data_IF_764741154819
#
_entry.id   IF_764741154819
#
_cell.length_a   1.000
_cell.length_b   1.000
_cell.length_c   1.000
_cell.angle_alpha   90.00
_cell.angle_beta   90.00
_cell.angle_gamma   90.00
#
_symmetry.space_group_name_H-M   'P 1'
#
loop_
_entity.id
_entity.type
_entity.pdbx_description
1 polymer ?
#
# COMPACT_ATOMS: atom_id res chain seq x y z
N UNK A 1 16.43 -4.92 6.38
CA UNK A 1 15.72 -3.57 6.73
C UNK A 1 16.64 -2.37 6.39
N UNK A 2 17.79 -2.18 7.05
CA UNK A 2 18.29 -1.01 6.68
C UNK A 2 18.91 -1.14 4.94
N UNK A 3 18.97 -1.69 4.18
CA UNK A 3 19.48 -1.72 2.82
C UNK A 3 18.13 -1.56 1.80
N UNK A 4 17.03 -1.94 2.27
CA UNK A 4 15.78 -1.66 2.09
C UNK A 4 15.28 -0.40 2.01
N UNK A 5 15.49 0.16 2.94
CA UNK A 5 15.07 1.21 2.95
C UNK A 5 15.86 2.50 2.32
N UNK A 6 16.96 2.48 2.32
CA UNK A 6 17.92 2.71 1.54
C UNK A 6 18.00 3.03 -0.06
N UNK A 7 17.31 1.51 -0.56
CA UNK A 7 16.77 1.39 -1.79
C UNK A 7 15.98 2.04 -2.32
N UNK A 8 14.83 2.25 -1.38
CA UNK A 8 13.78 2.81 -1.37
C UNK A 8 13.67 4.40 -1.30
N UNK A 9 14.41 4.46 -0.94
CA UNK A 9 14.67 6.29 -0.58
C UNK A 9 15.34 6.70 -1.96
N UNK A 10 16.53 5.78 -2.95
CA UNK A 10 17.59 6.16 -3.82
C UNK A 10 16.36 6.26 -5.06
N UNK A 11 15.55 4.97 -4.88
CA UNK A 11 14.36 5.05 -6.25
C UNK A 11 13.59 6.07 -6.01
N UNK A 12 12.52 6.77 -4.92
CA UNK A 12 11.55 7.95 -4.25
C UNK A 12 12.51 9.15 -5.28
N UNK A 13 14.06 9.31 -4.87
CA UNK A 13 14.70 10.59 -4.98
C UNK A 13 14.57 10.56 -6.66
N UNK A 14 15.44 9.08 -7.07
CA UNK A 14 15.48 8.91 -8.31
C UNK A 14 14.24 9.24 -9.42
N UNK A 15 13.62 9.15 -9.33
CA UNK A 15 12.21 9.08 -9.73
C UNK A 15 11.11 9.57 -9.68
N UNK A 16 11.62 10.66 -8.84
CA UNK A 16 10.21 11.50 -7.88
C UNK A 16 8.65 11.51 -9.45
N UNK A 17 9.25 12.86 -9.71
CA UNK A 17 8.31 12.98 -11.00
C UNK A 17 7.71 12.05 -12.30
N UNK A 18 8.44 11.22 -12.13
CA UNK A 18 7.84 9.95 -13.44
C UNK A 18 6.91 8.79 -12.72
N UNK A 19 6.81 8.52 -10.94
CA UNK A 19 6.10 7.30 -10.37
C UNK A 19 4.99 7.71 -10.67
N UNK A 20 4.00 8.74 -11.47
CA UNK A 20 2.80 8.39 -11.67
C UNK A 20 2.52 8.63 -13.04
N UNK A 21 3.72 8.73 -13.81
CA UNK A 21 3.45 8.61 -15.53
C UNK A 21 2.89 7.62 -16.27
N UNK A 22 2.81 6.47 -15.97
CA UNK A 22 2.50 5.48 -16.45
C UNK A 22 1.20 4.73 -16.07
N UNK A 23 0.46 5.97 -15.17
CA UNK A 23 -0.73 4.73 -14.28
C UNK A 23 -1.75 5.86 -14.18
N UNK A 24 -2.95 5.64 -14.16
CA UNK A 24 -3.96 6.29 -13.88
C UNK A 24 -3.74 7.76 -12.60
N UNK A 25 -4.75 8.69 -12.71
CA UNK A 25 -4.54 9.76 -11.54
C UNK A 25 -4.72 8.71 -10.18
N UNK A 26 -3.95 9.05 -9.50
CA UNK A 26 -4.28 9.10 -8.35
C UNK A 26 -3.31 7.90 -8.09
N UNK A 27 -2.48 6.95 -8.70
CA UNK A 27 -1.36 6.01 -8.87
C UNK A 27 -0.22 6.51 -8.70
N UNK A 28 0.79 5.42 -7.83
CA UNK A 28 2.03 5.65 -8.08
C UNK A 28 2.67 3.80 -7.76
N UNK A 29 4.08 3.88 -9.22
CA UNK A 29 4.52 2.97 -8.71
C UNK A 29 4.68 2.25 -7.52
N UNK A 30 4.80 0.91 -6.79
CA UNK A 30 5.35 0.54 -5.68
C UNK A 30 7.04 0.38 -5.44
N UNK A 31 7.33 0.96 -4.65
CA UNK A 31 8.82 1.26 -4.88
C UNK A 31 10.08 0.09 -4.12
N UNK A 32 8.89 -0.74 -3.48
CA UNK A 32 9.42 -2.15 -2.70
C UNK A 32 8.29 -3.36 -2.87
N UNK A 33 8.86 -4.65 -3.15
CA UNK A 33 7.69 -5.59 -2.67
C UNK A 33 7.77 -6.32 -1.47
N UNK A 34 8.05 -5.31 -0.86
CA UNK A 34 8.01 -5.83 0.94
C UNK A 34 6.70 -5.22 1.65
N UNK A 35 6.49 -3.74 0.71
CA UNK A 35 5.24 -3.20 1.69
C UNK A 35 4.14 -4.28 1.50
N UNK A 36 3.85 -4.77 -0.03
CA UNK A 36 2.62 -6.04 0.11
C UNK A 36 2.36 -6.43 1.17
N UNK A 37 3.61 -7.53 1.18
CA UNK A 37 3.74 -8.59 2.37
C UNK A 37 3.67 -7.75 3.23
N UNK A 38 4.33 -6.71 3.87
CA UNK A 38 4.06 -6.15 5.60
C UNK A 38 2.76 -5.99 5.81
N UNK A 39 2.11 -5.26 4.58
CA UNK A 39 1.04 -4.73 4.75
C UNK A 39 -0.57 -6.03 5.30
N UNK A 40 -0.43 -6.62 4.60
CA UNK A 40 -0.54 -8.09 4.36
C UNK A 40 -0.34 -9.34 5.69
N UNK A 41 0.81 -8.85 6.48
CA UNK A 41 1.31 -9.61 7.59
C UNK A 41 0.88 -8.96 8.26
N UNK A 42 0.76 -7.60 8.53
CA UNK A 42 0.48 -7.20 10.20
C UNK A 42 -0.84 -7.20 10.11
N UNK A 43 -1.78 -7.30 8.87
CA UNK A 43 -3.49 -7.04 8.73
C UNK A 43 -3.60 -8.89 9.46
N UNK A 44 -3.20 -9.59 9.59
CA UNK A 44 -3.32 -10.84 10.20
C UNK A 44 -3.02 -10.68 11.27
N UNK A 45 -2.34 -9.89 11.80
CA UNK A 45 -1.77 -9.91 13.41
C UNK A 45 -2.98 -9.15 13.99
N UNK A 46 -3.60 -7.78 13.70
CA UNK A 46 -4.60 -7.27 13.46
C UNK A 46 -5.37 -6.48 12.90
N UNK A 47 -6.41 -6.15 13.22
CA UNK A 47 -7.37 -5.39 12.15
C UNK A 47 -7.38 -3.70 11.47
N UNK A 48 -7.06 -3.04 13.00
CA UNK A 48 -5.60 -1.63 12.87
C UNK A 48 -4.81 -1.72 13.01
N UNK A 49 -3.66 -1.39 12.08
CA UNK A 49 -2.49 -1.27 12.20
C UNK A 49 -2.01 0.47 11.98
N UNK A 50 -1.17 0.89 13.05
CA UNK A 50 -0.93 2.08 12.62
C UNK A 50 1.00 1.95 12.21
N UNK A 51 1.23 3.28 11.06
CA UNK A 51 2.31 3.02 10.59
C UNK A 51 3.02 4.33 10.46
N UNK A 52 3.87 4.98 11.37
CA UNK A 52 4.04 6.14 11.58
C UNK A 52 5.69 6.82 10.08
N UNK A 53 5.67 7.62 10.16
CA UNK A 53 6.71 8.51 8.98
C UNK A 53 6.22 10.06 9.29
N UNK A 54 7.59 10.67 10.38
CA UNK A 54 7.76 11.71 10.83
C UNK A 54 6.17 12.13 12.22
N UNK A 55 5.65 12.77 11.77
CA UNK A 55 4.70 13.48 12.38
C UNK A 55 3.34 12.46 12.57
N UNK A 56 3.23 12.06 10.83
CA UNK A 56 1.60 11.49 10.26
C UNK A 56 2.02 10.04 10.81
N UNK A 57 0.76 9.78 11.20
CA UNK A 57 0.34 8.46 11.63
C UNK A 57 -0.80 7.88 10.49
N UNK A 58 -0.87 6.99 9.65
CA UNK A 58 -1.37 6.08 8.93
C UNK A 58 -1.70 5.00 9.84
N UNK A 59 -3.48 5.15 9.64
CA UNK A 59 -4.39 3.80 10.58
C UNK A 59 -4.93 2.89 9.35
N UNK A 60 -4.44 1.64 9.29
CA UNK A 60 -4.83 1.07 8.27
C UNK A 60 -5.27 -0.09 8.51
N UNK A 61 -6.68 -0.47 7.71
CA UNK A 61 -7.33 -1.86 7.82
C UNK A 61 -7.40 -2.48 6.56
N UNK A 62 -7.37 -3.92 6.56
CA UNK A 62 -7.98 -4.54 5.50
C UNK A 62 -9.29 -4.36 5.29
N UNK A 63 -9.84 -4.24 3.74
CA UNK A 63 -10.53 -3.78 3.46
C UNK A 63 -11.44 -4.90 2.64
N UNK A 64 -10.86 -6.01 1.50
CA UNK A 64 -10.98 -7.05 0.82
C UNK A 64 -9.81 -7.04 -0.54
N UNK A 65 -9.84 -8.25 -1.18
CA UNK A 65 -8.72 -8.29 -2.24
C UNK A 65 -9.54 -9.08 -3.23
N UNK A 66 -8.80 -8.95 -4.66
CA UNK A 66 -9.60 -9.52 -5.68
C UNK A 66 -8.70 -10.70 -6.63
N UNK A 67 -9.32 -11.66 -6.99
CA UNK A 67 -8.51 -12.66 -7.37
C UNK A 67 -9.15 -13.26 -9.04
N UNK A 68 -8.66 -13.81 -9.59
CA UNK A 68 -9.04 -14.46 -11.08
C UNK A 68 -9.47 -15.77 -10.02
N UNK A 69 -10.62 -16.53 -10.81
CA UNK A 69 -11.19 -17.36 -10.71
C UNK A 69 -10.85 -18.43 -11.78
N UNK A 70 -11.23 -20.20 -11.57
CA UNK A 70 -10.59 -20.86 -12.70
C UNK A 70 -11.67 -20.30 -13.71
N UNK A 71 -12.43 -20.18 -13.59
CA UNK A 71 -13.56 -19.57 -14.76
C UNK A 71 -13.15 -18.20 -15.88
N UNK A 72 -11.65 -17.45 -15.18
CA UNK A 72 -11.44 -16.43 -15.21
C UNK A 72 -12.81 -15.14 -15.14
N UNK A 73 -13.10 -15.22 -14.08
CA UNK A 73 -13.81 -13.95 -13.61
C UNK A 73 -13.34 -13.89 -12.47
N UNK A 74 -13.49 -12.27 -12.19
CA UNK A 74 -12.87 -11.56 -10.99
C UNK A 74 -14.17 -12.09 -9.91
N UNK A 75 -13.30 -12.35 -8.86
CA UNK A 75 -13.79 -12.26 -7.52
C UNK A 75 -13.59 -11.62 -6.05
N UNK A 76 -14.52 -11.32 -5.53
CA UNK A 76 -13.97 -10.58 -4.56
C UNK A 76 -14.15 -11.37 -2.83
N UNK A 77 -13.35 -11.28 -2.22
CA UNK A 77 -13.19 -11.77 -1.43
C UNK A 77 -12.87 -10.74 -0.09
N UNK A 78 -13.53 -10.41 1.32
CA UNK A 78 -13.25 -9.92 2.29
C UNK A 78 -12.44 -10.17 3.38
N UNK A 79 -11.93 -12.07 3.62
CA UNK A 79 -10.72 -12.36 4.50
C UNK A 79 -9.87 -12.29 3.92
N UNK A 80 -8.90 -12.28 5.22
CA UNK A 80 -7.27 -11.84 4.15
C UNK A 80 -6.62 -13.33 3.46
N UNK A 81 -5.72 -12.46 2.37
CA UNK A 81 -5.65 -13.74 1.26
C UNK A 81 -4.44 -14.42 1.55
N UNK A 82 -4.47 -15.79 1.36
CA UNK A 82 -3.58 -16.83 2.11
C UNK A 82 -2.34 -16.60 1.09
N UNK A 83 -2.47 -15.95 0.46
CA UNK A 83 -0.96 -16.08 -0.60
C UNK A 83 -1.38 -15.21 -1.40
N UNK A 84 -0.20 -14.40 -2.06
CA UNK A 84 -0.10 -13.52 -2.05
C UNK A 84 -0.15 -13.34 -4.33
N UNK A 85 -0.98 -14.29 -4.86
CA UNK A 85 -2.06 -14.62 -6.06
C UNK A 85 -2.75 -13.91 -6.16
N UNK A 86 -2.65 -12.81 -6.06
CA UNK A 86 -4.04 -11.65 -5.38
C UNK A 86 -3.79 -10.52 -7.21
N UNK A 87 -4.98 -10.38 -7.46
CA UNK A 87 -4.99 -9.46 -8.48
C UNK A 87 -4.86 -7.79 -7.69
N UNK A 88 -5.79 -7.50 -7.21
CA UNK A 88 -5.78 -6.41 -6.13
C UNK A 88 -6.32 -6.64 -4.65
N UNK A 89 -5.47 -5.79 -4.01
CA UNK A 89 -6.10 -5.72 -2.47
C UNK A 89 -6.35 -4.32 -2.24
N UNK A 90 -6.87 -4.48 -1.52
CA UNK A 90 -7.98 -3.00 -0.82
C UNK A 90 -7.89 -2.90 -0.11
N UNK A 91 -7.10 -1.81 0.83
CA UNK A 91 -6.95 -1.46 2.50
C UNK A 91 -7.83 0.60 2.43
N UNK A 92 -8.26 0.33 3.64
CA UNK A 92 -9.06 1.73 4.35
C UNK A 92 -7.85 2.49 5.14
N UNK A 93 -7.73 3.57 4.82
CA UNK A 93 -6.09 4.10 5.15
C UNK A 93 -6.64 5.60 5.50
N UNK A 94 -6.42 5.78 6.97
CA UNK A 94 -7.04 6.51 7.28
C UNK A 94 -5.49 7.54 7.64
N UNK A 95 -5.37 9.16 7.96
CA UNK A 95 -3.94 9.81 8.15
C UNK A 95 -3.44 10.27 6.81
N UNK A 96 -4.07 10.36 5.32
CA UNK A 96 -3.87 11.19 4.07
C UNK A 96 -4.30 12.53 4.43
N UNK A 97 -5.41 12.46 4.84
CA UNK A 97 -6.16 13.91 5.26
C UNK A 97 -6.87 13.65 6.43
N UNK A 98 -6.05 13.96 7.54
CA UNK A 98 -6.97 13.82 8.99
C UNK A 98 -7.76 12.53 9.31
N UNK A 99 -8.99 12.39 9.56
CA UNK A 99 -9.48 11.09 10.25
C UNK A 99 -10.59 10.92 8.61
N UNK A 100 -10.10 11.13 7.37
CA UNK A 100 -11.53 10.68 6.34
C UNK A 100 -10.62 9.51 5.94
N UNK A 101 -11.04 8.27 5.90
CA UNK A 101 -11.02 7.20 5.49
C UNK A 101 -10.88 7.00 3.84
N UNK A 102 -9.91 6.59 3.82
CA UNK A 102 -9.17 6.56 2.06
C UNK A 102 -8.96 5.16 1.38
N UNK A 103 -9.45 4.89 0.54
CA UNK A 103 -9.57 3.65 -0.35
C UNK A 103 -8.00 3.42 -0.77
N UNK A 104 -7.50 2.48 -0.67
CA UNK A 104 -6.07 2.31 -1.21
C UNK A 104 -5.84 1.21 -1.94
N UNK A 105 -5.57 1.16 -3.10
CA UNK A 105 -5.46 -0.24 -3.69
C UNK A 105 -4.18 -0.30 -4.08
N UNK A 106 -3.83 -1.55 -4.06
CA UNK A 106 -2.54 -2.08 -4.31
C UNK A 106 -2.82 -3.38 -5.62
N UNK A 107 -2.19 -2.92 -6.59
CA UNK A 107 -1.40 -4.42 -7.38
C UNK A 107 -0.41 -5.06 -7.26
N UNK A 108 0.48 -5.42 -7.79
CA UNK A 108 1.75 -5.90 -7.86
C UNK A 108 2.56 -4.70 -8.48
N UNK A 109 2.26 -3.83 -8.91
CA UNK A 109 3.17 -3.25 -9.93
C UNK A 109 3.18 -1.46 -9.41
N UNK A 110 1.46 -0.97 -8.54
CA UNK A 110 1.42 0.25 -8.43
C UNK A 110 0.23 0.29 -7.27
N UNK A 111 0.38 1.11 -6.46
CA UNK A 111 -0.74 1.29 -5.47
C UNK A 111 -1.54 2.48 -5.95
N UNK A 112 -2.85 2.48 -5.76
CA UNK A 112 -4.08 3.50 -6.26
C UNK A 112 -4.63 4.02 -5.23
N UNK A 113 -4.78 5.46 -5.13
CA UNK A 113 -5.71 6.05 -4.15
C UNK A 113 -6.81 6.78 -4.60
N UNK A 114 -8.16 6.59 -4.26
CA UNK A 114 -9.25 7.59 -3.87
C UNK A 114 -10.01 8.26 -2.68
N UNK A 115 -10.09 9.49 -3.28
CA UNK A 115 -9.70 10.49 -4.02
C UNK A 115 -8.31 10.70 -3.95
N UNK A 116 -7.98 11.19 -4.97
CA UNK A 116 -6.29 11.67 -6.00
C UNK A 116 -6.23 12.40 -4.65
N UNK A 117 -4.36 11.88 -4.46
CA UNK A 117 -3.60 12.23 -3.44
C UNK A 117 -2.44 12.96 -3.94
N UNK A 118 -1.46 14.02 -3.34
CA UNK A 118 -0.25 14.37 -3.79
C UNK A 118 0.44 13.37 -3.62
N UNK A 119 1.23 12.61 -4.58
CA UNK A 119 2.69 12.24 -4.66
C UNK A 119 3.67 11.99 -3.64
N UNK A 120 3.43 13.02 -3.29
CA UNK A 120 4.80 12.84 -1.68
C UNK A 120 3.75 12.01 -0.43
N UNK A 121 2.78 12.38 -0.35
CA UNK A 121 2.14 11.37 0.93
C UNK A 121 2.36 10.22 0.39
N UNK A 122 1.14 9.89 -0.95
CA UNK A 122 1.74 8.18 -1.27
C UNK A 122 3.43 7.72 -0.74
N UNK A 123 4.32 8.26 -1.31
CA UNK A 123 5.69 8.01 -1.31
C UNK A 123 5.95 8.06 0.59
N UNK A 124 5.37 9.07 1.18
CA UNK A 124 5.36 9.41 2.42
C UNK A 124 4.89 8.10 3.25
N UNK A 125 3.60 7.36 3.20
CA UNK A 125 3.08 6.45 3.56
C UNK A 125 3.52 5.34 2.86
N UNK A 126 4.43 4.62 1.90
CA UNK A 126 5.02 3.42 1.43
C UNK A 126 6.50 3.29 2.37
N UNK A 127 6.79 4.71 2.67
CA UNK A 127 8.26 4.44 3.33
C UNK A 127 7.68 4.05 5.23
N UNK A 128 6.52 4.78 5.78
CA UNK A 128 5.73 4.68 6.84
C UNK A 128 5.92 3.16 7.02
N UNK A 129 5.05 2.14 5.55
CA UNK A 129 4.76 0.85 6.09
C UNK A 129 6.39 0.14 6.33
N UNK A 130 7.28 0.68 5.23
CA UNK A 130 8.40 0.12 5.21
C UNK A 130 9.53 -0.09 6.44
N UNK A 131 9.13 1.57 6.81
CA UNK A 131 9.75 1.62 8.63
C UNK A 131 9.52 0.29 9.76
N UNK A 132 8.26 0.50 9.59
CA UNK A 132 7.51 -0.24 10.74
C UNK A 132 7.63 -1.70 10.86
N UNK A 133 8.11 -1.98 9.27
CA UNK A 133 8.10 -3.69 9.02
C UNK A 133 6.71 -4.58 9.72
N UNK A 134 7.12 -5.76 9.51
CA UNK A 134 6.61 -6.87 10.32
C UNK A 134 6.41 -6.51 12.26
N UNK A 135 4.99 -6.54 12.13
CA UNK A 135 4.70 -5.99 13.96
C UNK A 135 5.25 -7.59 14.37
N UNK A 136 6.17 -7.91 15.89
CA UNK A 136 6.28 -9.07 15.71
C UNK A 136 5.10 -9.43 16.81
#
# INVERSE_FOLDING_TARGET
MVDEISSFEKEANKNYGKLSESFPKGSINILSPDILNILITNAGKSNNIDYKSGDTTYTVTFSSYTKLDKDGMVGVYSDLPEDLDIREITFIVTGFHAKWDTEVTFSKEYMSVMPDRELKHLINFQRAVLKTGIIK
#
